data_IF_620889213657
#
_entry.id   IF_620889213657
#
_cell.length_a   1.000
_cell.length_b   1.000
_cell.length_c   1.000
_cell.angle_alpha   90.00
_cell.angle_beta   90.00
_cell.angle_gamma   90.00
#
_symmetry.space_group_name_H-M   'P 1'
#
loop_
_entity.id
_entity.type
_entity.pdbx_description
1 polymer ?
#
# COMPACT_ATOMS: atom_id res chain seq x y z
N UNK A 1 -3.23 19.51 -30.87
CA UNK A 1 -3.65 17.84 -30.55
C UNK A 1 -3.99 17.59 -29.26
N UNK A 2 -4.49 17.75 -28.32
CA UNK A 2 -4.46 17.15 -27.33
C UNK A 2 -4.40 15.60 -27.63
N UNK A 3 -3.10 15.10 -26.50
CA UNK A 3 -3.21 13.99 -26.52
C UNK A 3 -4.34 13.33 -25.43
N UNK A 4 -4.74 12.01 -26.65
CA UNK A 4 -5.73 11.50 -25.39
C UNK A 4 -5.05 10.65 -24.30
N UNK A 5 -5.75 10.37 -23.47
CA UNK A 5 -5.14 9.88 -22.09
C UNK A 5 -4.66 7.72 -22.55
N UNK A 6 -5.44 7.18 -23.62
CA UNK A 6 -5.36 6.93 -24.10
C UNK A 6 -4.42 5.97 -25.36
N UNK A 7 -3.50 7.19 -25.69
CA UNK A 7 -2.36 7.09 -26.05
C UNK A 7 -1.08 6.89 -25.39
N UNK A 8 -1.44 6.46 -23.86
CA UNK A 8 -0.03 6.60 -22.40
C UNK A 8 0.10 5.49 -21.87
N UNK A 9 0.86 4.53 -22.03
CA UNK A 9 1.28 3.16 -20.75
C UNK A 9 2.26 3.68 -20.33
N UNK A 10 1.95 3.57 -19.28
CA UNK A 10 3.20 3.82 -18.33
C UNK A 10 3.95 5.00 -17.99
N UNK A 11 2.86 5.94 -18.45
CA UNK A 11 3.79 7.87 -18.21
C UNK A 11 4.21 8.31 -19.60
N UNK A 12 3.94 7.15 -20.74
CA UNK A 12 4.71 7.28 -22.23
C UNK A 12 3.69 7.30 -23.34
N UNK A 13 3.94 8.12 -23.95
CA UNK A 13 3.18 8.57 -25.53
C UNK A 13 3.22 7.76 -26.20
N UNK A 14 2.05 7.19 -26.76
CA UNK A 14 2.76 5.33 -27.81
C UNK A 14 2.62 6.56 -29.43
N UNK A 15 1.95 7.75 -29.86
CA UNK A 15 1.69 8.67 -30.64
C UNK A 15 3.06 8.83 -31.41
N UNK A 16 2.87 8.50 -32.84
CA UNK A 16 4.25 8.89 -33.44
C UNK A 16 5.03 7.77 -33.19
N UNK A 17 4.90 6.89 -32.61
CA UNK A 17 6.61 5.85 -31.95
C UNK A 17 5.58 4.89 -33.61
N UNK A 18 7.21 4.16 -33.60
CA UNK A 18 7.49 2.73 -34.18
C UNK A 18 6.43 1.85 -33.68
N UNK A 19 5.36 0.56 -34.44
CA UNK A 19 4.65 -0.68 -34.25
C UNK A 19 5.51 -0.93 -33.31
N UNK A 20 6.60 -1.86 -33.64
CA UNK A 20 7.50 -2.64 -32.86
C UNK A 20 7.57 -1.57 -31.32
N UNK A 21 8.25 -0.72 -31.35
CA UNK A 21 8.15 0.25 -30.53
C UNK A 21 6.86 0.06 -29.20
N UNK A 22 6.08 0.46 -30.00
CA UNK A 22 4.56 0.96 -29.17
C UNK A 22 4.23 -1.00 -28.47
N UNK A 23 4.63 -2.24 -29.51
CA UNK A 23 4.77 -3.12 -28.41
C UNK A 23 5.72 -3.48 -27.69
N UNK A 24 7.02 -3.35 -27.44
CA UNK A 24 7.95 -3.52 -26.65
C UNK A 24 7.10 -2.52 -25.29
N UNK A 25 7.00 -1.12 -25.30
CA UNK A 25 6.56 -0.62 -24.09
C UNK A 25 5.36 -0.74 -23.58
N UNK A 26 4.24 -1.50 -24.41
CA UNK A 26 3.03 -2.27 -23.93
C UNK A 26 3.62 -3.73 -22.91
N UNK A 27 4.14 -4.17 -23.71
CA UNK A 27 4.92 -5.71 -22.60
C UNK A 27 5.28 -5.48 -21.77
N UNK A 28 6.68 -4.15 -21.57
CA UNK A 28 7.09 -4.09 -20.36
C UNK A 28 6.24 -3.32 -19.36
N UNK A 29 5.23 -2.58 -19.61
CA UNK A 29 4.02 -1.99 -18.93
C UNK A 29 3.20 -3.02 -18.70
N UNK A 30 3.25 -4.27 -19.05
CA UNK A 30 2.03 -5.31 -18.94
C UNK A 30 2.69 -6.23 -17.84
N UNK A 31 4.42 -5.87 -18.10
CA UNK A 31 5.11 -7.12 -17.14
C UNK A 31 5.17 -6.44 -15.65
N UNK A 32 5.74 -4.72 -15.83
CA UNK A 32 5.43 -4.11 -14.58
C UNK A 32 4.79 -4.30 -13.87
N UNK A 33 3.21 -4.27 -14.14
CA UNK A 33 2.15 -3.84 -13.53
C UNK A 33 1.67 -5.50 -12.99
N UNK A 34 2.32 -6.55 -13.97
CA UNK A 34 2.10 -7.96 -13.38
C UNK A 34 2.47 -8.07 -11.89
N UNK A 35 3.75 -7.88 -12.15
CA UNK A 35 5.01 -8.08 -10.72
C UNK A 35 4.49 -6.90 -9.68
N UNK A 36 3.83 -5.52 -10.32
CA UNK A 36 2.82 -4.96 -8.94
C UNK A 36 1.59 -5.23 -8.08
N UNK A 37 1.21 -6.03 -8.94
CA UNK A 37 -0.42 -6.74 -8.91
C UNK A 37 0.25 -8.19 -7.92
N UNK A 38 1.25 -8.55 -8.01
CA UNK A 38 1.44 -10.01 -7.71
C UNK A 38 2.18 -9.31 -5.88
N UNK A 39 2.98 -8.34 -5.86
CA UNK A 39 3.30 -7.82 -4.79
C UNK A 39 1.97 -7.30 -3.75
N UNK A 40 1.32 -6.71 -4.36
CA UNK A 40 -0.27 -6.10 -3.98
C UNK A 40 -1.08 -7.27 -3.27
N UNK A 41 -1.24 -8.72 -4.29
CA UNK A 41 -1.80 -9.65 -4.15
C UNK A 41 -1.25 -10.58 -2.82
N UNK A 42 0.30 -10.17 -2.81
CA UNK A 42 0.70 -10.90 -1.44
C UNK A 42 0.58 -10.02 -0.21
N UNK A 43 0.82 -8.76 -0.14
CA UNK A 43 0.30 -7.99 1.12
C UNK A 43 -1.33 -8.40 1.47
N UNK A 44 -2.16 -8.72 0.71
CA UNK A 44 -3.56 -9.30 1.18
C UNK A 44 -3.49 -10.26 1.49
N UNK A 45 -2.89 -11.63 0.92
CA UNK A 45 -2.79 -12.61 1.40
C UNK A 45 -2.51 -12.74 2.90
N UNK A 46 -1.35 -11.59 3.24
CA UNK A 46 -1.00 -11.68 4.60
C UNK A 46 -1.55 -11.02 5.45
N UNK A 47 -2.57 -10.53 5.35
CA UNK A 47 -3.45 -9.89 6.38
C UNK A 47 -4.54 -10.55 6.13
N UNK A 48 -4.94 -11.14 5.15
CA UNK A 48 -6.38 -12.75 4.90
C UNK A 48 -5.63 -13.44 6.10
N UNK A 49 -4.68 -14.25 5.54
CA UNK A 49 -3.79 -15.46 6.20
C UNK A 49 -4.11 -15.02 7.89
N UNK A 50 -3.90 -13.66 8.69
CA UNK A 50 -4.47 -13.67 10.03
C UNK A 50 -5.84 -13.94 10.60
N UNK A 51 -7.06 -13.73 9.55
CA UNK A 51 -8.20 -14.22 10.24
C UNK A 51 -8.12 -15.27 9.93
N UNK A 52 -7.52 -16.42 9.44
CA UNK A 52 -7.73 -17.98 9.39
C UNK A 52 -7.06 -18.59 8.31
N UNK A 53 -7.30 -19.80 7.94
CA UNK A 53 -6.47 -20.59 6.72
C UNK A 53 -7.07 -20.25 5.81
N UNK A 54 -5.76 -19.93 4.88
CA UNK A 54 -5.80 -19.07 3.45
C UNK A 54 -4.76 -19.93 2.80
N UNK A 55 -5.06 -19.96 1.28
CA UNK A 55 -4.39 -20.55 0.90
C UNK A 55 -2.88 -19.11 0.84
N UNK A 56 -1.77 -19.91 0.79
CA UNK A 56 -0.71 -18.65 0.82
C UNK A 56 -0.28 -18.44 -0.62
N UNK A 57 -0.60 -18.76 -1.79
CA UNK A 57 -0.25 -18.73 -3.26
C UNK A 57 -1.02 -17.76 -4.04
N UNK A 58 -0.01 -16.95 -4.37
CA UNK A 58 -0.78 -15.84 -5.28
C UNK A 58 -1.38 -17.09 -6.94
N UNK A 59 -2.52 -16.76 -7.38
CA UNK A 59 -2.58 -17.64 -8.73
C UNK A 59 -2.68 -16.47 -9.90
N UNK A 60 -2.32 -16.86 -11.34
CA UNK A 60 -2.38 -16.35 -11.71
C UNK A 60 -3.21 -16.87 -13.20
N UNK A 61 -4.02 -15.63 -13.79
CA UNK A 61 -5.41 -16.36 -14.52
C UNK A 61 -5.38 -14.71 -15.48
N UNK A 62 -5.70 -15.45 -16.96
CA UNK A 62 -5.77 -14.66 -17.83
C UNK A 62 -7.03 -13.82 -18.07
N UNK A 63 -7.88 -13.37 -16.45
CA UNK A 63 -9.38 -12.59 -16.49
C UNK A 63 -8.85 -11.47 -17.20
N UNK A 64 -9.76 -10.75 -18.64
CA UNK A 64 -9.59 -9.57 -19.15
C UNK A 64 -9.91 -8.51 -17.94
N UNK A 65 -10.15 -8.66 -16.98
CA UNK A 65 -10.52 -7.09 -16.10
C UNK A 65 -9.28 -7.09 -15.15
N UNK A 66 -8.41 -8.04 -15.31
CA UNK A 66 -7.01 -7.77 -15.02
C UNK A 66 -5.97 -7.41 -15.59
N UNK A 67 -6.36 -7.33 -17.21
CA UNK A 67 -5.21 -6.95 -17.91
C UNK A 67 -5.39 -5.16 -18.24
N UNK A 68 -4.96 -4.45 -16.97
CA UNK A 68 -4.71 -3.36 -17.40
C UNK A 68 -3.40 -2.80 -17.37
N UNK A 69 -2.35 -2.59 -18.43
CA UNK A 69 -1.45 -1.69 -18.17
C UNK A 69 -0.70 -0.94 -17.33
N UNK A 70 -1.28 -0.30 -17.31
CA UNK A 70 -1.06 0.66 -16.09
C UNK A 70 -1.39 0.35 -14.41
N UNK A 71 -2.39 -0.26 -14.30
CA UNK A 71 -2.99 -0.37 -12.80
C UNK A 71 -2.79 -1.73 -12.33
N UNK A 72 -1.94 -1.67 -10.95
CA UNK A 72 -2.29 -3.21 -10.78
C UNK A 72 -3.60 -3.81 -10.36
N UNK A 73 -3.86 -5.10 -10.79
CA UNK A 73 -5.19 -5.50 -10.40
C UNK A 73 -5.11 -7.22 -9.54
N UNK A 74 -5.89 -6.83 -8.84
CA UNK A 74 -6.45 -8.60 -8.43
C UNK A 74 -7.13 -8.75 -8.25
N UNK A 75 -7.87 -10.35 -8.42
CA UNK A 75 -9.25 -10.67 -8.15
C UNK A 75 -8.76 -11.41 -6.33
N UNK A 76 -9.58 -11.60 -5.53
CA UNK A 76 -9.87 -11.57 -4.31
C UNK A 76 -10.95 -12.62 -4.34
N UNK A 77 -10.46 -14.19 -3.69
CA UNK A 77 -11.59 -15.30 -3.63
C UNK A 77 -11.91 -15.16 -2.42
N UNK A 78 -12.98 -14.85 -1.73
CA UNK A 78 -13.19 -14.88 -0.48
C UNK A 78 -13.45 -16.10 0.55
N UNK A 79 -13.72 -16.83 -0.22
CA UNK A 79 -14.72 -18.37 0.42
C UNK A 79 -15.39 -19.29 -1.11
N UNK A 80 -15.52 -20.47 -0.83
CA UNK A 80 -15.91 -20.94 -1.48
C UNK A 80 -17.77 -21.37 -1.05
N UNK A 81 -18.65 -20.42 -1.86
CA UNK A 81 -19.84 -20.73 -1.22
C UNK A 81 -20.39 -22.31 -1.59
N UNK A 82 -20.09 -23.07 -1.96
CA UNK A 82 -20.48 -24.76 -1.99
C UNK A 82 -20.02 -25.61 -0.78
N UNK A 83 -19.04 -24.35 -0.12
CA UNK A 83 -18.90 -24.99 1.53
C UNK A 83 -19.60 -24.61 2.28
N UNK A 84 -20.56 -25.58 3.34
CA UNK A 84 -21.64 -24.73 4.13
C UNK A 84 -20.82 -23.74 5.44
N UNK A 85 -19.77 -24.12 5.20
CA UNK A 85 -18.99 -23.28 6.83
C UNK A 85 -18.75 -22.16 6.84
N UNK A 86 -18.25 -22.18 5.48
CA UNK A 86 -17.79 -20.64 4.34
C UNK A 86 -18.29 -19.80 4.12
N UNK A 87 -19.67 -20.60 3.14
CA UNK A 87 -21.11 -19.71 3.13
C UNK A 87 -21.81 -19.12 4.35
N UNK A 88 -21.94 -19.65 5.72
CA UNK A 88 -22.27 -19.46 7.25
C UNK A 88 -21.58 -18.20 7.37
N UNK A 89 -20.06 -18.31 7.23
CA UNK A 89 -19.34 -17.29 7.34
C UNK A 89 -19.60 -15.91 6.56
N UNK A 90 -19.49 -15.99 4.79
CA UNK A 90 -19.94 -15.15 4.27
C UNK A 90 -21.24 -14.08 4.57
N UNK A 91 -21.84 -14.92 4.82
CA UNK A 91 -23.52 -14.45 5.71
C UNK A 91 -23.11 -13.36 6.80
N UNK A 92 -22.34 -13.81 7.57
CA UNK A 92 -22.00 -13.11 9.05
C UNK A 92 -21.23 -11.68 8.19
N UNK A 93 -22.51 -10.33 9.13
CA UNK A 93 -21.93 -8.59 9.38
C UNK A 93 -20.32 -8.64 9.26
N UNK A 94 -20.11 -9.12 10.43
CA UNK A 94 -19.10 -9.58 11.50
C UNK A 94 -17.76 -10.06 10.72
N UNK A 95 -18.26 -11.14 9.91
CA UNK A 95 -17.12 -11.67 9.41
C UNK A 95 -16.83 -10.70 7.90
N UNK A 96 -17.63 -10.71 7.05
CA UNK A 96 -17.74 -9.53 6.12
C UNK A 96 -16.71 -8.03 6.82
N UNK A 97 -17.15 -7.71 7.70
CA UNK A 97 -16.56 -6.34 7.81
C UNK A 97 -15.16 -6.80 8.36
N UNK A 98 -14.02 -7.90 8.99
CA UNK A 98 -13.08 -8.20 9.30
C UNK A 98 -12.35 -8.63 7.73
N UNK A 99 -13.29 -9.47 7.05
CA UNK A 99 -12.46 -9.38 5.47
C UNK A 99 -12.00 -7.75 4.78
N UNK A 100 -13.31 -7.23 4.61
CA UNK A 100 -12.77 -6.10 4.42
C UNK A 100 -12.14 -5.08 5.07
N UNK A 101 -11.35 -5.43 6.09
CA UNK A 101 -10.42 -4.74 6.82
C UNK A 101 -8.98 -5.34 6.63
N UNK A 102 -9.01 -6.27 6.59
CA UNK A 102 -7.91 -7.32 5.87
C UNK A 102 -7.44 -7.07 4.69
N UNK A 103 -8.14 -6.83 3.50
CA UNK A 103 -7.61 -6.56 2.49
C UNK A 103 -7.62 -5.08 2.11
N UNK A 104 -8.43 -3.94 3.11
CA UNK A 104 -7.84 -2.58 2.96
C UNK A 104 -6.45 -2.79 3.49
N UNK A 105 -6.53 -3.29 4.50
CA UNK A 105 -4.84 -3.07 4.98
C UNK A 105 -3.96 -3.65 4.62
N UNK A 106 -3.92 -4.78 3.56
CA UNK A 106 -3.12 -5.15 2.53
C UNK A 106 -2.98 -4.23 1.51
N UNK A 107 -3.90 -3.41 0.75
CA UNK A 107 -3.45 -2.81 -0.36
C UNK A 107 -3.52 -1.23 0.11
N UNK A 108 -3.49 -0.87 1.57
CA UNK A 108 -2.69 0.54 2.09
C UNK A 108 -1.32 -0.02 2.24
N UNK A 109 -1.17 -0.91 2.71
CA UNK A 109 0.62 -1.85 3.26
C UNK A 109 1.42 -1.62 1.79
N UNK A 110 0.60 -1.88 0.67
CA UNK A 110 1.24 -1.80 -0.46
C UNK A 110 1.47 -0.83 -0.79
N UNK A 111 0.48 0.36 -1.12
CA UNK A 111 0.49 1.69 -1.40
C UNK A 111 0.98 2.69 -0.79
N UNK A 112 1.41 2.38 0.83
CA UNK A 112 2.66 2.92 1.32
C UNK A 112 3.82 2.72 0.74
N UNK A 113 4.20 1.68 0.64
CA UNK A 113 5.51 1.03 0.08
C UNK A 113 5.72 1.41 -1.47
N UNK A 114 4.78 1.71 -2.58
CA UNK A 114 4.55 1.95 -3.53
C UNK A 114 3.88 3.09 -4.28
N UNK A 115 3.59 3.86 -3.16
CA UNK A 115 2.88 5.42 -3.29
C UNK A 115 3.60 6.03 -4.70
N UNK A 116 3.17 6.87 -5.69
CA UNK A 116 3.84 7.48 -6.71
C UNK A 116 4.65 9.36 -5.57
N UNK A 117 5.42 9.11 -5.95
CA UNK A 117 6.01 10.44 -4.95
C UNK A 117 5.12 11.82 -4.73
N UNK A 118 4.83 11.84 -5.81
CA UNK A 118 3.58 13.66 -5.72
C UNK A 118 1.81 12.76 -5.55
N UNK A 119 1.94 11.48 -4.82
CA UNK A 119 0.78 11.59 -4.60
C UNK A 119 0.45 11.97 -2.90
N UNK A 120 -0.56 12.35 -2.56
CA UNK A 120 -1.25 12.57 -1.50
C UNK A 120 -0.69 11.24 -0.49
N UNK A 121 -1.09 10.26 -0.83
CA UNK A 121 -0.69 8.94 0.20
C UNK A 121 0.84 8.79 0.49
N UNK A 122 2.06 9.22 -0.78
CA UNK A 122 2.94 9.36 -0.03
C UNK A 122 3.35 11.01 0.46
N UNK A 123 2.47 11.14 0.49
CA UNK A 123 2.85 13.10 1.13
C UNK A 123 2.43 13.01 2.94
N UNK A 124 1.03 11.68 2.80
CA UNK A 124 0.53 11.16 3.91
C UNK A 124 1.53 11.13 5.10
N UNK A 125 1.40 11.55 6.64
CA UNK A 125 2.18 11.01 7.34
C UNK A 125 1.91 9.11 7.22
N UNK A 126 3.29 8.91 7.25
CA UNK A 126 3.03 7.11 7.11
C UNK A 126 3.00 6.68 8.79
N UNK A 127 1.54 6.52 9.10
CA UNK A 127 1.62 5.75 10.36
C UNK A 127 1.88 4.43 9.87
N UNK A 128 3.36 4.14 10.23
CA UNK A 128 4.13 3.19 10.72
C UNK A 128 3.61 2.65 12.15
N UNK A 129 3.01 1.77 12.31
CA UNK A 129 2.84 1.04 13.88
C UNK A 129 4.09 0.85 14.10
N UNK A 130 5.56 1.55 13.72
CA UNK A 130 6.50 1.56 14.62
C UNK A 130 6.35 2.94 15.66
N UNK A 131 5.64 2.76 16.63
CA UNK A 131 5.43 3.75 17.55
C UNK A 131 6.80 4.18 18.49
N UNK A 132 7.95 4.07 17.49
CA UNK A 132 8.89 4.72 17.82
C UNK A 132 9.93 5.44 16.43
N UNK A 133 10.41 6.58 16.74
CA UNK A 133 11.09 7.59 15.92
C UNK A 133 12.53 6.98 16.03
N UNK A 134 13.25 6.93 15.48
CA UNK A 134 15.30 7.21 15.51
C UNK A 134 15.25 8.48 14.77
N UNK A 135 16.16 9.43 15.52
CA UNK A 135 16.44 10.98 15.43
C UNK A 135 17.92 10.37 14.48
N UNK A 136 17.77 11.14 13.25
CA UNK A 136 18.50 11.29 11.81
C UNK A 136 19.37 12.23 12.46
N UNK A 137 20.21 12.90 11.86
CA UNK A 137 21.37 14.32 11.97
C UNK A 137 20.64 15.20 11.20
N UNK A 138 20.54 16.12 12.05
CA UNK A 138 19.58 17.42 11.30
C UNK A 138 18.30 17.46 11.98
N UNK A 139 17.59 16.25 12.52
CA UNK A 139 16.45 16.27 12.83
C UNK A 139 15.86 17.40 14.24
N UNK A 140 14.88 17.79 14.63
CA UNK A 140 15.05 18.64 15.74
C UNK A 140 13.11 17.73 15.63
N UNK A 141 13.00 17.91 17.51
CA UNK A 141 12.02 17.45 18.16
C UNK A 141 10.65 17.93 17.65
N UNK A 142 10.79 19.84 17.22
CA UNK A 142 10.17 20.19 16.03
C UNK A 142 9.38 19.49 15.12
N UNK A 143 10.27 19.55 14.28
CA UNK A 143 10.27 18.74 12.67
C UNK A 143 9.78 17.17 12.81
N UNK A 144 10.17 16.15 13.84
CA UNK A 144 9.61 14.95 14.00
C UNK A 144 8.20 15.21 14.99
N UNK A 145 7.80 16.14 15.36
CA UNK A 145 6.25 16.70 15.80
C UNK A 145 5.29 16.78 14.68
N UNK A 146 6.02 17.76 13.94
CA UNK A 146 5.10 18.01 12.65
C UNK A 146 5.58 16.69 11.89
N UNK A 147 6.22 15.71 11.42
CA UNK A 147 6.12 14.71 10.66
C UNK A 147 4.83 13.71 11.22
N UNK A 148 4.46 13.60 12.00
CA UNK A 148 3.66 12.88 13.14
C UNK A 148 2.37 13.48 13.04
N UNK A 149 2.35 15.35 12.46
CA UNK A 149 0.95 15.27 13.28
C UNK A 149 0.41 15.34 14.62
N UNK A 150 1.45 15.83 15.51
CA UNK A 150 1.55 15.75 17.09
C UNK A 150 2.06 17.17 17.44
N UNK A 151 1.87 17.36 19.28
CA UNK A 151 2.60 18.33 19.23
C UNK A 151 3.61 18.12 19.72
N UNK A 152 5.10 19.41 19.86
CA UNK A 152 5.98 18.95 20.30
C UNK A 152 5.51 18.46 21.81
N UNK A 153 4.45 19.05 22.67
CA UNK A 153 4.41 18.91 23.82
C UNK A 153 4.26 17.60 24.43
N UNK A 154 3.24 16.69 23.43
CA UNK A 154 2.83 15.59 23.54
C UNK A 154 4.38 14.49 22.94
N UNK A 155 5.00 15.04 21.89
CA UNK A 155 6.28 14.07 21.83
C UNK A 155 7.04 14.10 23.59
N UNK A 156 7.49 15.00 23.83
CA UNK A 156 8.25 15.79 25.11
C UNK A 156 7.73 14.30 26.27
N UNK A 157 6.23 14.77 26.47
CA UNK A 157 5.73 13.49 27.43
C UNK A 157 5.92 12.69 27.27
N UNK A 158 5.57 11.70 26.19
CA UNK A 158 5.83 10.43 25.86
C UNK A 158 6.83 10.16 25.97
N UNK A 159 7.86 10.68 25.88
CA UNK A 159 9.80 10.08 25.80
C UNK A 159 10.41 10.98 27.36
N UNK A 160 9.88 11.70 28.56
CA UNK A 160 10.20 12.03 29.35
C UNK A 160 10.94 13.57 28.91
N UNK A 161 11.11 13.45 27.73
CA UNK A 161 12.37 14.63 27.59
C UNK A 161 11.61 15.95 27.84
N UNK A 162 12.64 16.50 28.72
CA UNK A 162 12.70 17.87 29.88
C UNK A 162 13.63 19.01 28.92
N UNK A 163 12.96 19.27 27.74
CA UNK A 163 13.26 20.34 26.98
C UNK A 163 13.73 20.27 25.52
N UNK A 164 14.71 20.72 24.86
CA UNK A 164 14.83 20.24 22.83
C UNK A 164 15.94 19.71 22.40
N UNK A 165 16.42 19.07 23.31
CA UNK A 165 17.96 18.65 23.15
C UNK A 165 17.62 16.40 23.16
N UNK A 166 18.07 16.48 21.81
CA UNK A 166 17.68 15.14 21.64
C UNK A 166 19.32 14.52 20.77
N UNK A 167 19.41 13.51 20.49
CA UNK A 167 20.46 12.64 19.78
C UNK A 167 20.79 12.00 18.88
N UNK A 168 21.24 11.97 18.06
CA UNK A 168 21.19 11.27 16.51
C UNK A 168 21.62 9.60 17.30
N UNK A 169 20.25 8.88 16.68
CA UNK A 169 20.08 7.15 16.85
C UNK A 169 19.25 7.37 18.24
N UNK A 170 18.83 8.57 18.73
CA UNK A 170 17.74 8.39 19.79
C UNK A 170 16.02 7.79 19.23
N UNK A 171 16.12 6.58 20.00
CA UNK A 171 14.22 6.33 19.64
C UNK A 171 13.71 7.02 20.33
N UNK A 172 12.45 7.94 20.06
CA UNK A 172 11.45 7.90 20.24
C UNK A 172 10.31 7.77 20.03
N UNK A 173 9.63 7.67 21.65
CA UNK A 173 8.45 6.94 21.29
C UNK A 173 7.28 8.42 20.99
N UNK A 174 6.44 7.61 19.74
CA UNK A 174 5.51 8.81 19.07
C UNK A 174 3.93 7.96 19.88
N UNK A 175 3.80 9.29 20.65
CA UNK A 175 1.90 8.97 20.99
C UNK A 175 1.05 8.43 20.11
N UNK A 176 -0.04 8.27 19.74
CA UNK A 176 -1.29 8.39 19.25
C UNK A 176 -1.67 9.86 19.36
N UNK A 177 -1.82 10.33 18.62
CA UNK A 177 -2.89 11.71 17.90
C UNK A 177 -4.37 11.57 18.71
#
# INVERSE_FOLDING_TARGET
RSQNAADMVGGVSLGGKDKVLQHVILDLSQTATIDASTELAHNVIAELARLGKTKKKVGYAGFVVLKSPDIPSILVETAFISNRSEEKKLRSPKHQEKMAKAILNGIRRYLQKNAPEDSKLAQAPTNRSNNRHIIRSGETLSGVAQRYGISVKALRLANGIKGDKIRVGQKLKIPKG
#
